data_IF_353302960645
#
_entry.id   IF_353302960645
#
_cell.length_a   1.000
_cell.length_b   1.000
_cell.length_c   1.000
_cell.angle_alpha   90.00
_cell.angle_beta   90.00
_cell.angle_gamma   90.00
#
_symmetry.space_group_name_H-M   'P 1'
#
loop_
_entity.id
_entity.type
_entity.pdbx_description
1 polymer ?
#
# COMPACT_ATOMS: atom_id res chain seq x y z
N UNK A 1 -26.45 -7.83 -0.11
CA UNK A 1 -25.17 -8.16 -0.66
C UNK A 1 -24.25 -8.03 0.66
N UNK A 2 -23.48 -9.39 0.28
CA UNK A 2 -22.90 -10.55 1.55
C UNK A 2 -21.41 -10.20 1.03
N UNK A 3 -20.77 -9.29 2.02
CA UNK A 3 -18.98 -9.03 1.10
C UNK A 3 -18.01 -10.35 2.37
N UNK A 4 -17.18 -11.24 1.61
CA UNK A 4 -16.40 -11.79 2.38
C UNK A 4 -15.15 -10.88 2.35
N UNK A 5 -14.06 -10.84 3.45
CA UNK A 5 -13.45 -10.27 3.18
C UNK A 5 -12.34 -11.13 4.16
N UNK A 6 -11.67 -11.43 2.97
CA UNK A 6 -9.92 -12.39 3.52
C UNK A 6 -8.70 -11.68 3.44
N UNK A 7 -8.23 -11.77 4.75
CA UNK A 7 -6.79 -11.15 5.45
C UNK A 7 -6.04 -11.99 5.93
N UNK A 8 -4.88 -11.72 6.00
CA UNK A 8 -3.66 -13.19 6.64
C UNK A 8 -2.37 -12.19 7.10
N UNK A 9 -2.30 -10.57 7.13
CA UNK A 9 -1.31 -10.00 7.81
C UNK A 9 -1.25 -9.08 8.96
N UNK A 10 -0.83 -8.33 9.30
CA UNK A 10 -0.80 -7.13 9.82
C UNK A 10 -1.58 -5.73 9.31
N UNK A 11 -0.35 -5.52 8.12
CA UNK A 11 -0.74 -4.66 7.50
C UNK A 11 -1.91 -4.71 6.58
N UNK A 12 -2.75 -6.28 6.39
CA UNK A 12 -4.30 -6.32 5.57
C UNK A 12 -5.01 -5.68 6.81
N UNK A 13 -4.80 -5.84 7.89
CA UNK A 13 -5.59 -5.77 9.18
C UNK A 13 -5.82 -4.42 9.32
N UNK A 14 -4.85 -3.66 9.34
CA UNK A 14 -5.18 -2.14 9.58
C UNK A 14 -5.34 -1.36 8.02
N UNK A 15 -5.28 -2.03 7.23
CA UNK A 15 -5.94 -0.96 5.67
C UNK A 15 -7.00 -1.33 5.77
N UNK A 16 -7.62 -2.64 5.95
CA UNK A 16 -8.85 -3.44 5.60
C UNK A 16 -9.95 -2.24 6.96
N UNK A 17 -9.23 -2.19 8.09
CA UNK A 17 -9.90 -1.89 9.29
C UNK A 17 -10.98 -0.78 9.07
N UNK A 18 -10.44 0.45 8.05
CA UNK A 18 -11.81 1.60 7.92
C UNK A 18 -12.89 0.96 7.00
N UNK A 19 -12.30 0.08 5.77
CA UNK A 19 -13.25 -0.34 5.38
C UNK A 19 -14.57 -1.49 5.96
N UNK A 20 -13.80 -1.99 6.58
CA UNK A 20 -14.78 -2.79 7.98
C UNK A 20 -15.59 -1.90 8.83
N UNK A 21 -15.29 -0.83 8.92
CA UNK A 21 -15.90 -0.26 9.72
C UNK A 21 -16.98 0.75 9.03
N UNK A 22 -16.31 0.97 7.69
CA UNK A 22 -17.32 1.46 6.61
C UNK A 22 -18.73 0.16 5.84
N UNK A 23 -18.32 -0.67 5.95
CA UNK A 23 -19.55 -1.93 5.92
C UNK A 23 -19.96 -2.21 6.97
N UNK A 24 -19.95 -1.81 8.82
CA UNK A 24 -20.45 -1.66 9.28
C UNK A 24 -21.63 -0.62 9.47
N UNK A 25 -21.26 0.66 9.22
CA UNK A 25 -22.14 1.96 9.47
C UNK A 25 -22.96 1.53 8.54
N UNK A 26 -22.84 0.95 7.39
CA UNK A 26 -24.10 0.87 6.20
C UNK A 26 -24.85 -0.38 6.46
N UNK A 27 -23.99 -1.01 7.67
CA UNK A 27 -25.48 -2.56 7.98
C UNK A 27 -25.33 -3.36 6.98
N UNK A 28 -23.61 -3.31 6.33
CA UNK A 28 -23.84 -4.32 4.95
C UNK A 28 -23.50 -5.63 5.85
N UNK A 29 -23.97 -6.87 5.46
CA UNK A 29 -23.61 -7.83 5.66
C UNK A 29 -22.11 -8.70 5.01
N UNK A 30 -21.25 -9.15 6.26
CA UNK A 30 -19.95 -9.48 5.91
C UNK A 30 -19.80 -10.62 6.24
N UNK A 31 -18.42 -11.18 6.11
CA UNK A 31 -17.99 -12.32 6.58
C UNK A 31 -16.62 -12.12 6.55
N UNK A 32 -15.56 -11.96 8.06
CA UNK A 32 -14.07 -11.51 8.30
C UNK A 32 -12.94 -13.15 8.33
N UNK A 33 -12.42 -13.30 7.46
CA UNK A 33 -11.68 -14.31 7.57
C UNK A 33 -10.57 -14.14 6.88
N UNK A 34 -10.10 -14.79 8.58
CA UNK A 34 -8.51 -14.56 8.88
C UNK A 34 -7.75 -16.11 8.80
N UNK A 35 -6.75 -15.66 7.51
CA UNK A 35 -5.97 -17.01 6.70
C UNK A 35 -4.83 -18.03 8.08
N UNK A 36 -4.54 -16.44 9.13
CA UNK A 36 -3.31 -17.09 10.04
C UNK A 36 -2.13 -16.96 9.89
N UNK A 37 -1.56 -16.35 8.97
CA UNK A 37 -0.37 -16.48 7.88
C UNK A 37 0.65 -17.01 8.84
N UNK A 38 1.14 -15.47 9.95
CA UNK A 38 2.12 -15.46 10.65
C UNK A 38 2.52 -15.12 12.19
N UNK A 39 1.07 -15.66 12.67
CA UNK A 39 1.23 -15.65 14.49
C UNK A 39 -0.20 -16.38 14.95
N UNK A 40 0.17 -16.81 16.16
CA UNK A 40 -0.41 -17.12 16.72
C UNK A 40 -2.11 -16.49 17.19
N UNK A 41 -3.07 -17.47 17.36
CA UNK A 41 -4.36 -17.16 17.47
C UNK A 41 -4.64 -15.83 18.52
N UNK A 42 -3.59 -16.09 19.46
CA UNK A 42 -4.12 -15.18 20.96
C UNK A 42 -3.56 -13.69 20.43
N UNK A 43 -2.23 -13.38 19.84
CA UNK A 43 -1.48 -12.71 19.30
C UNK A 43 -2.50 -11.72 18.35
N UNK A 44 -3.07 -12.43 17.25
CA UNK A 44 -4.26 -11.57 16.36
C UNK A 44 -5.11 -11.26 16.58
N UNK A 45 -5.65 -11.91 17.88
CA UNK A 45 -6.98 -11.74 18.57
C UNK A 45 -6.88 -10.30 19.44
N UNK A 46 -5.86 -10.15 20.02
CA UNK A 46 -5.29 -9.02 21.02
C UNK A 46 -5.03 -7.79 19.93
N UNK A 47 -4.78 -7.97 18.87
CA UNK A 47 -4.84 -6.63 17.76
C UNK A 47 -6.08 -6.17 17.05
N UNK A 48 -6.94 -7.19 16.99
CA UNK A 48 -8.22 -6.76 16.78
C UNK A 48 -9.16 -6.22 17.87
N UNK A 49 -8.59 -6.52 19.10
CA UNK A 49 -9.15 -5.85 20.03
C UNK A 49 -8.73 -4.32 20.21
N UNK A 50 -7.18 -4.18 20.13
CA UNK A 50 -6.38 -3.04 20.16
C UNK A 50 -7.07 -1.88 18.72
N UNK A 51 -7.56 -2.62 18.16
CA UNK A 51 -7.66 -1.77 16.85
C UNK A 51 -9.07 -1.88 16.80
N UNK A 52 -10.02 -2.28 17.72
CA UNK A 52 -11.24 -2.08 17.95
C UNK A 52 -12.15 -2.32 16.83
N UNK A 53 -11.68 -3.69 16.24
CA UNK A 53 -12.56 -4.98 15.51
C UNK A 53 -12.91 -6.02 15.75
N UNK A 54 -13.80 -6.01 14.75
CA UNK A 54 -15.02 -7.44 15.15
C UNK A 54 -13.71 -8.93 15.32
N UNK A 55 -13.90 -9.55 15.52
CA UNK A 55 -13.37 -10.83 15.32
C UNK A 55 -13.61 -11.34 14.28
N UNK A 56 -12.83 -12.46 13.70
CA UNK A 56 -12.96 -13.12 12.39
C UNK A 56 -13.82 -14.12 12.86
N UNK A 57 -14.93 -14.13 11.82
CA UNK A 57 -15.94 -15.39 12.10
C UNK A 57 -15.22 -16.27 11.27
N UNK A 58 -14.58 -16.33 10.62
CA UNK A 58 -13.48 -17.93 10.10
C UNK A 58 -12.36 -17.90 10.83
N UNK A 59 -11.66 -19.04 11.25
CA UNK A 59 -9.56 -18.36 11.04
C UNK A 59 -9.44 -20.17 10.57
N UNK A 60 -8.45 -19.93 9.28
CA UNK A 60 -7.90 -21.22 8.84
C UNK A 60 -6.52 -21.49 9.73
N UNK A 61 -5.76 -20.81 10.14
CA UNK A 61 -4.82 -20.85 10.87
C UNK A 61 -3.53 -22.00 10.02
N UNK A 62 -3.23 -21.48 8.87
CA UNK A 62 -2.16 -21.99 7.74
C UNK A 62 -0.79 -21.95 8.47
N UNK A 63 -0.85 -20.84 9.22
CA UNK A 63 0.81 -21.07 9.77
C UNK A 63 1.97 -20.51 9.31
N UNK A 64 3.23 -20.70 9.34
CA UNK A 64 4.35 -20.25 8.55
C UNK A 64 4.93 -21.13 7.82
N UNK A 65 4.86 -21.36 6.41
CA UNK A 65 5.34 -22.29 5.90
C UNK A 65 6.15 -21.70 4.45
N UNK A 66 6.03 -22.75 3.53
CA UNK A 66 6.72 -22.21 2.27
C UNK A 66 5.64 -21.34 1.49
N UNK A 67 6.26 -20.69 0.91
CA UNK A 67 4.90 -19.68 -0.11
C UNK A 67 3.60 -20.75 -1.10
N UNK A 68 4.19 -21.42 -1.30
CA UNK A 68 3.75 -22.70 -2.37
C UNK A 68 2.36 -23.50 -1.38
N UNK A 69 2.78 -24.09 0.05
CA UNK A 69 2.49 -24.68 0.80
C UNK A 69 1.54 -24.00 1.55
N UNK A 70 1.77 -22.27 1.93
CA UNK A 70 0.41 -21.40 2.45
C UNK A 70 -0.31 -21.12 1.65
N UNK A 71 -0.33 -20.65 0.40
CA UNK A 71 -1.11 -20.73 -0.78
C UNK A 71 -1.99 -21.59 -0.84
N UNK A 72 -1.50 -23.08 -1.13
CA UNK A 72 -2.13 -24.17 -1.01
C UNK A 72 -3.40 -24.45 0.12
N UNK A 73 -2.68 -24.01 1.28
CA UNK A 73 -3.87 -24.70 2.53
C UNK A 73 -4.85 -23.46 2.64
N UNK A 74 -4.37 -22.34 2.60
CA UNK A 74 -4.92 -20.74 2.46
C UNK A 74 -6.76 -21.29 0.91
N UNK A 75 -6.01 -21.90 -0.05
CA UNK A 75 -6.87 -21.99 -0.64
C UNK A 75 -7.84 -23.49 -0.29
N UNK A 76 -7.33 -24.21 0.03
CA UNK A 76 -8.43 -25.26 0.84
C UNK A 76 -9.07 -24.75 1.56
N UNK A 77 -8.19 -23.99 3.22
CA UNK A 77 -9.69 -23.60 3.59
C UNK A 77 -10.89 -22.54 3.24
N UNK A 78 -10.38 -21.43 2.36
CA UNK A 78 -11.21 -20.91 1.81
C UNK A 78 -12.23 -21.58 0.91
N UNK A 79 -11.98 -22.80 0.07
CA UNK A 79 -12.95 -22.91 -0.69
C UNK A 79 -14.29 -23.44 0.30
N UNK A 80 -14.19 -24.24 1.18
CA UNK A 80 -14.87 -24.89 2.21
C UNK A 80 -15.84 -24.04 2.94
N UNK A 81 -14.84 -22.85 3.22
CA UNK A 81 -15.80 -21.30 3.72
C UNK A 81 -16.33 -20.58 2.81
N UNK A 82 -16.16 -20.07 1.62
CA UNK A 82 -17.16 -19.44 0.29
C UNK A 82 -18.04 -20.59 0.22
N UNK A 83 -17.69 -21.73 0.02
CA UNK A 83 -19.10 -22.63 -0.62
C UNK A 83 -20.31 -22.71 0.92
N UNK A 84 -20.04 -22.38 2.02
CA UNK A 84 -21.17 -22.26 3.22
C UNK A 84 -21.34 -20.53 2.97
N UNK A 85 -20.81 -19.44 3.08
CA UNK A 85 -20.59 -18.31 3.54
C UNK A 85 -21.80 -17.55 1.87
N UNK A 86 -21.36 -18.13 1.02
CA UNK A 86 -22.02 -17.68 -0.77
C UNK A 86 -21.99 -16.17 -0.63
N UNK A 87 -21.17 -15.61 -0.42
CA UNK A 87 -20.46 -13.94 -0.70
C UNK A 87 -21.00 -13.45 -2.14
N UNK A 88 -21.60 -12.35 -2.14
CA UNK A 88 -21.61 -12.00 -3.52
C UNK A 88 -20.73 -11.23 -4.21
N UNK A 89 -19.57 -11.06 -3.38
CA UNK A 89 -18.22 -10.33 -3.62
C UNK A 89 -16.93 -10.93 -2.63
N UNK A 90 -15.70 -11.47 -3.12
CA UNK A 90 -14.36 -11.23 -1.96
C UNK A 90 -13.39 -9.91 -2.24
N UNK A 91 -13.61 -9.55 -1.36
CA UNK A 91 -12.43 -8.43 -0.97
C UNK A 91 -11.44 -9.08 -0.46
N UNK A 92 -10.04 -8.70 -1.17
CA UNK A 92 -8.65 -9.01 -0.98
C UNK A 92 -7.71 -7.67 -0.76
N UNK A 93 -6.94 -7.72 -0.01
CA UNK A 93 -6.17 -6.22 0.13
C UNK A 93 -4.81 -6.35 -0.16
N UNK A 94 -3.76 -5.83 -1.01
CA UNK A 94 -2.68 -5.84 -1.11
C UNK A 94 -1.66 -7.23 -2.26
N UNK A 95 -1.04 -7.77 -1.46
CA UNK A 95 0.04 -8.63 -2.10
C UNK A 95 0.61 -9.56 -1.51
N UNK A 96 -0.37 -10.05 -0.35
CA UNK A 96 0.03 -11.14 0.46
C UNK A 96 -0.05 -12.67 -0.57
N UNK A 97 0.26 -13.76 0.09
CA UNK A 97 -0.44 -15.25 -0.25
C UNK A 97 -1.96 -15.36 0.17
N UNK A 98 -2.61 -14.58 1.41
CA UNK A 98 -3.36 -14.65 1.19
C UNK A 98 -4.33 -14.09 0.28
N UNK A 99 -3.91 -12.86 -0.65
CA UNK A 99 -4.81 -12.26 -1.21
C UNK A 99 -4.96 -13.01 -2.38
N UNK A 100 -3.62 -13.72 -2.98
CA UNK A 100 -3.60 -14.55 -4.27
C UNK A 100 -4.17 -15.94 -4.07
N UNK A 101 -4.72 -16.29 -2.96
CA UNK A 101 -5.32 -17.46 -2.72
C UNK A 101 -6.32 -16.93 -2.87
N UNK A 102 -7.12 -16.29 -1.98
CA UNK A 102 -8.41 -15.18 -2.00
C UNK A 102 -9.02 -15.40 -3.55
N UNK A 103 -8.19 -14.20 -3.99
CA UNK A 103 -8.58 -14.18 -5.38
C UNK A 103 -8.56 -15.53 -6.60
N UNK A 104 -7.94 -16.09 -6.73
CA UNK A 104 -7.81 -17.22 -7.11
C UNK A 104 -8.92 -18.50 -6.91
N UNK A 105 -9.39 -18.82 -6.01
CA UNK A 105 -10.30 -19.55 -5.20
C UNK A 105 -11.83 -18.72 -5.70
N UNK A 106 -11.80 -17.61 -5.47
CA UNK A 106 -13.22 -16.58 -5.84
C UNK A 106 -13.23 -16.48 -7.01
N UNK A 107 -12.38 -16.37 -7.85
CA UNK A 107 -12.85 -16.41 -9.82
C UNK A 107 -12.48 -17.92 -10.28
N UNK A 108 -11.98 -19.29 -9.55
CA UNK A 108 -12.34 -20.36 -9.91
C UNK A 108 -13.65 -20.75 -9.46
N UNK A 109 -15.07 -20.16 -7.83
CA UNK A 109 -16.09 -20.38 -7.60
C UNK A 109 -16.69 -19.54 -8.55
N UNK A 110 -16.64 -18.97 -9.45
CA UNK A 110 -17.17 -17.90 -10.08
C UNK A 110 -18.25 -16.80 -8.82
N UNK A 111 -16.87 -16.12 -8.20
CA UNK A 111 -17.84 -15.24 -7.05
C UNK A 111 -16.71 -14.62 -7.85
N UNK A 112 -17.65 -12.65 -7.76
CA UNK A 112 -16.57 -11.58 -8.00
C UNK A 112 -15.52 -11.61 -6.88
N UNK A 113 -14.61 -11.07 -7.57
CA UNK A 113 -13.03 -10.48 -6.85
C UNK A 113 -12.96 -8.64 -6.69
N UNK A 114 -13.03 -8.05 -5.65
CA UNK A 114 -12.53 -6.85 -5.19
C UNK A 114 -11.05 -6.46 -4.68
N UNK A 115 -10.15 -6.34 -5.26
CA UNK A 115 -8.96 -6.04 -5.18
C UNK A 115 -8.59 -4.56 -4.78
N UNK A 116 -8.69 -4.49 -3.03
CA UNK A 116 -7.85 -3.24 -2.77
C UNK A 116 -6.29 -3.22 -2.80
N UNK A 117 -6.01 -2.06 -3.15
CA UNK A 117 -4.62 -1.29 -3.54
C UNK A 117 -4.23 -2.56 -4.99
N UNK A 118 -5.34 -2.13 -5.58
CA UNK A 118 -4.81 -2.88 -7.08
C UNK A 118 -3.82 -1.94 -7.75
N UNK A 119 -3.20 -2.68 -8.74
CA UNK A 119 -2.25 -2.38 -9.55
C UNK A 119 -0.99 -1.68 -9.71
N UNK A 120 -0.49 -1.76 -8.04
CA UNK A 120 0.45 -1.54 -7.59
C UNK A 120 1.53 -2.36 -8.53
N UNK A 121 3.02 -1.52 -8.95
CA UNK A 121 4.05 -2.75 -9.67
C UNK A 121 5.32 -2.35 -8.86
N UNK A 122 6.39 -3.48 -8.75
CA UNK A 122 7.64 -2.85 -8.50
C UNK A 122 8.50 -3.09 -10.03
N UNK A 123 7.73 -4.12 -10.71
CA UNK A 123 8.06 -4.52 -12.08
C UNK A 123 9.45 -5.81 -11.80
N UNK A 124 9.52 -6.02 -10.33
CA UNK A 124 10.77 -6.64 -10.37
C UNK A 124 9.94 -8.17 -9.89
N UNK A 125 10.19 -9.11 -10.94
CA UNK A 125 9.58 -10.47 -10.73
C UNK A 125 10.38 -11.42 -10.04
N UNK A 126 10.94 -11.11 -9.23
CA UNK A 126 11.98 -12.12 -8.31
C UNK A 126 11.11 -11.56 -6.86
N UNK A 127 10.16 -10.82 -6.54
CA UNK A 127 9.53 -10.39 -5.28
C UNK A 127 8.55 -11.50 -5.68
N UNK A 128 8.58 -12.43 -4.09
CA UNK A 128 6.81 -13.32 -4.48
C UNK A 128 5.38 -11.86 -4.59
N UNK A 129 5.66 -10.95 -3.94
CA UNK A 129 4.94 -9.92 -3.85
C UNK A 129 3.92 -9.61 -4.83
N UNK A 130 5.25 -9.37 -5.71
CA UNK A 130 4.97 -8.90 -7.17
C UNK A 130 4.67 -10.01 -8.18
N UNK A 131 4.94 -11.00 -8.35
CA UNK A 131 3.66 -12.19 -8.76
C UNK A 131 1.98 -12.76 -8.16
N UNK A 132 2.15 -12.54 -6.62
CA UNK A 132 1.09 -12.21 -6.53
C UNK A 132 -0.29 -11.01 -6.43
N UNK A 133 0.46 -9.72 -7.02
CA UNK A 133 -0.42 -8.75 -7.45
C UNK A 133 -0.65 -8.96 -8.74
N UNK A 134 -0.32 -9.04 -9.64
CA UNK A 134 -0.07 -9.42 -10.84
C UNK A 134 -1.46 -10.38 -11.18
N UNK A 135 -1.48 -11.73 -10.40
CA UNK A 135 -1.88 -12.61 -10.75
C UNK A 135 -3.68 -12.32 -9.56
N UNK A 136 -3.53 -11.97 -8.84
CA UNK A 136 -4.58 -11.09 -7.98
C UNK A 136 -5.65 -10.26 -9.22
N UNK A 137 -4.79 -9.19 -9.37
CA UNK A 137 -5.36 -8.61 -10.66
C UNK A 137 -6.03 -9.34 -11.91
N UNK A 138 -5.47 -10.12 -12.34
CA UNK A 138 -5.80 -11.32 -13.34
C UNK A 138 -7.30 -12.20 -12.87
N UNK A 139 -7.53 -12.07 -11.87
CA UNK A 139 -8.37 -12.31 -11.35
C UNK A 139 -9.78 -11.59 -10.95
N UNK A 140 -9.12 -10.34 -10.06
CA UNK A 140 -10.22 -9.08 -10.10
C UNK A 140 -11.21 -8.47 -11.06
N UNK A 141 -12.18 -8.74 -10.53
CA UNK A 141 -13.86 -7.76 -11.15
C UNK A 141 -13.82 -5.93 -11.23
N UNK A 142 -13.09 -5.85 -9.74
CA UNK A 142 -13.47 -4.51 -9.12
C UNK A 142 -12.25 -4.05 -8.57
N UNK A 143 -11.76 -3.07 -9.43
CA UNK A 143 -9.82 -2.68 -9.35
C UNK A 143 -10.41 -1.30 -8.58
N UNK A 144 -9.71 -1.42 -7.47
CA UNK A 144 -9.44 -0.28 -6.38
C UNK A 144 -8.28 0.23 -6.24
N UNK A 145 -7.80 1.14 -7.21
CA UNK A 145 -6.71 1.40 -7.60
C UNK A 145 -6.37 2.71 -6.51
N UNK A 146 -5.03 3.08 -5.73
CA UNK A 146 -4.58 3.82 -5.00
C UNK A 146 -4.49 4.97 -5.53
N UNK A 147 -3.60 5.42 -6.43
CA UNK A 147 -3.42 6.10 -7.48
C UNK A 147 -3.88 5.73 -8.84
N UNK A 148 -3.54 7.12 -9.52
CA UNK A 148 -3.93 7.37 -11.30
C UNK A 148 -2.64 6.12 -11.63
N UNK A 149 -0.83 6.18 -11.31
CA UNK A 149 -0.35 5.62 -11.97
C UNK A 149 -0.33 3.76 -11.78
N UNK A 150 -1.39 3.61 -9.86
CA UNK A 150 -2.24 2.01 -10.00
C UNK A 150 -3.14 1.47 -10.98
N UNK A 151 -3.75 2.83 -11.13
CA UNK A 151 -4.91 2.53 -12.81
C UNK A 151 -4.37 2.27 -14.01
N UNK A 152 -3.07 3.35 -14.35
CA UNK A 152 -2.69 3.28 -15.69
C UNK A 152 -1.69 1.74 -15.81
N UNK A 153 -1.39 0.93 -14.47
CA UNK A 153 -0.63 0.09 -14.60
C UNK A 153 -1.84 -1.38 -14.79
N UNK A 154 -2.89 -0.86 -14.19
CA UNK A 154 -4.10 -2.09 -14.99
C UNK A 154 -4.73 -2.34 -16.68
N UNK A 155 -4.96 -0.51 -17.23
CA UNK A 155 -4.83 -0.58 -18.12
C UNK A 155 -3.99 -1.38 -18.95
N UNK A 156 -2.75 -0.89 -18.51
CA UNK A 156 -1.88 -1.90 -20.21
C UNK A 156 -1.84 -3.39 -19.72
N UNK A 157 -1.90 -3.71 -18.45
CA UNK A 157 -2.55 -5.10 -18.28
C UNK A 157 -3.44 -5.72 -18.93
N UNK A 158 -4.21 -4.66 -19.63
CA UNK A 158 -5.79 -5.18 -20.20
C UNK A 158 -7.13 -5.15 -19.44
N UNK A 159 -6.93 -4.71 -17.77
CA UNK A 159 -7.73 -4.40 -17.33
C UNK A 159 -9.47 -3.35 -17.68
N UNK A 160 -10.40 -3.89 -17.74
CA UNK A 160 -11.63 -3.09 -18.65
C UNK A 160 -11.42 -1.76 -18.12
N UNK A 161 -11.37 -0.44 -18.07
CA UNK A 161 -11.66 1.03 -17.66
C UNK A 161 -12.89 0.92 -17.07
N UNK A 162 -14.14 0.58 -17.10
CA UNK A 162 -15.23 0.75 -16.44
C UNK A 162 -15.12 -0.03 -14.90
N UNK A 163 -13.87 -0.87 -14.79
CA UNK A 163 -13.87 -1.73 -13.46
C UNK A 163 -12.79 -1.74 -12.45
N UNK A 164 -12.17 -0.16 -13.33
CA UNK A 164 -11.19 0.81 -12.23
C UNK A 164 -11.44 1.94 -11.53
N UNK A 165 -11.23 2.33 -10.45
CA UNK A 165 -11.73 2.94 -9.93
C UNK A 165 -10.38 3.50 -8.06
N UNK A 166 -10.60 4.89 -8.82
CA UNK A 166 -9.42 5.40 -8.30
C UNK A 166 -10.38 6.03 -6.88
N UNK A 167 -9.47 5.17 -5.75
CA UNK A 167 -10.17 5.18 -4.43
C UNK A 167 -9.16 6.25 -3.61
N UNK A 168 -7.82 6.13 -3.74
CA UNK A 168 -7.08 6.13 -2.71
C UNK A 168 -6.46 5.28 -2.00
N UNK A 169 -5.38 5.32 -1.04
CA UNK A 169 -4.99 3.84 -0.57
C UNK A 169 -5.81 4.07 1.06
N UNK A 170 -6.12 3.05 1.64
CA UNK A 170 -6.96 2.44 2.80
C UNK A 170 -5.86 3.10 4.06
N UNK A 171 -4.26 3.10 3.15
CA UNK A 171 -3.48 3.30 4.99
C UNK A 171 -4.19 4.55 5.09
N UNK A 172 -4.37 5.43 4.57
CA UNK A 172 -4.38 7.11 4.82
C UNK A 172 -5.69 7.06 5.65
N UNK A 173 -6.58 6.50 5.32
CA UNK A 173 -8.11 6.04 6.36
C UNK A 173 -7.41 5.32 7.58
N UNK A 174 -6.93 4.35 7.41
CA UNK A 174 -6.25 3.94 8.21
C UNK A 174 -5.22 4.93 9.45
N UNK A 175 -4.32 5.04 8.88
CA UNK A 175 -3.68 6.38 9.80
C UNK A 175 -4.23 7.17 10.25
N UNK A 176 -5.25 7.73 10.15
CA UNK A 176 -6.31 9.01 10.41
C UNK A 176 -7.45 8.18 11.87
N UNK A 177 -7.82 6.95 11.43
CA UNK A 177 -8.75 5.92 12.18
C UNK A 177 -7.74 6.15 13.48
N UNK A 178 -6.67 5.28 13.29
CA UNK A 178 -6.08 4.22 14.30
C UNK A 178 -5.51 5.56 15.44
N UNK A 179 -5.15 6.62 14.63
CA UNK A 179 -4.70 7.79 15.34
C UNK A 179 -5.19 8.46 16.32
N UNK A 180 -6.61 8.05 16.25
CA UNK A 180 -7.91 8.62 17.24
C UNK A 180 -7.99 7.71 18.23
N UNK A 181 -7.88 6.43 17.54
CA UNK A 181 -7.70 5.09 19.01
C UNK A 181 -6.47 5.26 20.05
N UNK A 182 -5.11 5.88 18.95
CA UNK A 182 -3.96 5.47 20.02
C UNK A 182 -4.27 7.08 20.79
N UNK A 183 -4.61 7.98 20.59
CA UNK A 183 -4.96 8.73 21.32
C UNK A 183 -6.04 8.77 22.59
N UNK A 184 -6.79 7.93 22.93
CA UNK A 184 -7.39 7.42 23.46
C UNK A 184 -6.91 6.06 24.49
N UNK A 185 -6.29 5.17 23.84
CA UNK A 185 -5.59 3.96 24.50
C UNK A 185 -4.39 3.99 24.67
N UNK A 186 -3.20 4.99 24.33
CA UNK A 186 -1.79 4.76 24.52
C UNK A 186 -1.62 5.69 25.84
N UNK A 187 -0.47 4.37 26.54
CA UNK A 187 -0.04 4.71 27.60
C UNK A 187 1.28 5.89 27.47
N UNK A 188 1.73 5.92 26.22
CA UNK A 188 3.50 5.89 26.19
C UNK A 188 3.74 7.39 26.43
N UNK A 189 4.15 7.66 26.82
CA UNK A 189 4.67 8.99 27.72
C UNK A 189 5.91 9.70 26.74
N UNK A 190 5.73 11.15 26.16
CA UNK A 190 6.19 11.30 25.25
C UNK A 190 7.20 12.48 25.83
N UNK A 191 8.25 12.66 25.23
CA UNK A 191 8.86 13.91 26.20
C UNK A 191 8.61 15.29 25.35
N UNK A 192 8.62 16.21 25.57
CA UNK A 192 8.22 17.63 24.38
C UNK A 192 9.41 18.29 23.47
N UNK A 193 10.89 17.07 23.70
CA UNK A 193 11.68 17.45 22.91
C UNK A 193 11.34 17.69 21.29
N UNK A 194 12.59 17.79 20.48
CA UNK A 194 12.44 17.60 19.02
C UNK A 194 12.33 16.39 19.05
N UNK A 195 11.66 15.26 18.67
CA UNK A 195 11.80 14.05 18.06
C UNK A 195 11.90 13.62 16.89
N UNK A 196 13.20 12.76 16.66
CA UNK A 196 13.42 11.85 15.70
C UNK A 196 13.02 10.43 15.86
N UNK A 197 11.73 9.97 14.80
CA UNK A 197 11.60 8.83 15.30
C UNK A 197 12.31 7.98 14.15
N UNK A 198 12.97 7.30 14.52
CA UNK A 198 13.91 6.12 13.56
C UNK A 198 13.34 4.76 13.79
N UNK A 199 13.31 4.43 12.59
CA UNK A 199 12.97 2.74 12.47
C UNK A 199 13.66 2.50 11.36
N UNK A 200 14.51 1.03 11.33
CA UNK A 200 15.52 0.32 10.52
C UNK A 200 15.78 -1.08 10.43
N UNK A 201 15.11 -1.69 9.48
CA UNK A 201 15.18 -3.09 9.56
C UNK A 201 15.47 -4.14 8.14
N UNK A 202 15.62 -3.14 6.89
CA UNK A 202 16.00 -3.57 5.39
C UNK A 202 17.15 -4.07 5.90
N UNK A 203 17.59 -5.49 5.20
CA UNK A 203 18.74 -5.87 4.29
C UNK A 203 19.75 -5.32 4.27
N UNK A 204 19.56 -4.78 3.48
CA UNK A 204 20.77 -3.85 2.63
C UNK A 204 21.33 -2.73 3.45
N UNK A 205 20.38 -2.01 4.41
CA UNK A 205 21.31 -1.58 5.66
C UNK A 205 21.95 -2.35 6.76
N UNK A 206 20.27 -2.53 7.44
CA UNK A 206 21.29 -3.57 8.53
C UNK A 206 22.12 -4.70 8.75
N UNK A 207 22.36 -5.08 7.61
CA UNK A 207 23.39 -6.46 7.27
C UNK A 207 24.75 -5.92 6.87
N UNK A 208 24.82 -4.90 6.13
CA UNK A 208 26.20 -3.98 5.76
C UNK A 208 26.48 -3.13 6.46
N UNK A 209 27.65 -3.71 7.13
CA UNK A 209 28.37 -3.19 8.17
C UNK A 209 28.59 -1.47 7.78
N UNK A 210 29.13 -1.27 6.90
CA UNK A 210 29.58 0.46 6.27
C UNK A 210 28.48 1.01 6.69
N UNK A 211 27.45 0.64 5.98
CA UNK A 211 25.93 1.48 6.24
C UNK A 211 25.53 1.66 6.97
N UNK A 212 25.81 0.33 7.51
CA UNK A 212 25.17 0.43 9.41
C UNK A 212 25.64 1.79 10.31
N UNK A 213 26.95 1.21 10.00
CA UNK A 213 27.98 2.71 10.85
C UNK A 213 27.92 4.15 10.27
N UNK A 214 27.82 3.87 9.02
CA UNK A 214 27.22 5.33 8.71
C UNK A 214 26.20 6.09 8.97
N UNK A 215 25.25 5.30 9.32
CA UNK A 215 23.62 5.69 9.87
C UNK A 215 24.32 6.19 11.29
N UNK A 216 24.80 5.29 11.90
CA UNK A 216 24.95 5.19 13.47
C UNK A 216 25.81 6.52 13.62
N UNK A 217 26.90 7.00 12.84
CA UNK A 217 27.55 8.02 13.35
C UNK A 217 26.93 9.33 12.58
N UNK A 218 25.51 9.66 11.61
CA UNK A 218 25.01 10.49 11.64
C UNK A 218 23.84 10.46 13.13
N UNK A 219 23.56 9.90 13.55
CA UNK A 219 22.86 9.46 14.70
C UNK A 219 23.03 10.20 15.69
N UNK A 220 24.70 9.80 16.04
CA UNK A 220 25.33 10.25 16.95
C UNK A 220 25.82 11.82 16.90
N UNK A 221 25.67 12.57 15.89
CA UNK A 221 25.95 13.94 15.68
C UNK A 221 25.13 14.76 15.83
N UNK A 222 23.59 14.38 15.63
CA UNK A 222 22.28 14.79 16.15
C UNK A 222 21.83 14.79 17.25
N UNK A 223 23.18 15.47 18.04
CA UNK A 223 22.17 15.45 19.47
C UNK A 223 21.60 17.02 20.04
N UNK A 224 20.67 17.72 19.25
CA UNK A 224 19.83 18.79 19.01
C UNK A 224 18.64 17.78 18.89
N UNK A 225 18.88 16.69 18.56
CA UNK A 225 17.16 16.29 18.64
C UNK A 225 17.43 14.66 19.29
N UNK A 226 15.92 14.31 20.05
CA UNK A 226 15.37 13.91 20.81
C UNK A 226 15.59 12.31 19.71
N UNK A 227 16.65 11.27 19.87
CA UNK A 227 15.99 10.34 18.98
C UNK A 227 15.83 8.88 19.35
N UNK A 228 14.28 8.80 19.17
CA UNK A 228 13.81 7.51 19.70
C UNK A 228 13.61 6.29 19.01
N UNK A 229 14.26 5.69 19.03
CA UNK A 229 14.48 4.05 18.06
C UNK A 229 13.71 3.09 18.94
N UNK A 230 12.63 2.44 18.39
CA UNK A 230 12.22 1.35 18.56
C UNK A 230 12.82 0.19 18.01
N UNK A 231 13.75 -0.49 18.92
CA UNK A 231 14.69 -1.50 17.92
C UNK A 231 14.31 -2.86 17.40
N UNK A 232 14.06 -2.85 16.23
CA UNK A 232 13.76 -4.55 15.48
C UNK A 232 14.90 -5.52 15.97
N UNK A 233 14.63 -7.00 16.04
CA UNK A 233 15.49 -8.07 16.81
C UNK A 233 16.81 -8.10 15.40
N UNK A 234 16.22 -7.96 14.27
CA UNK A 234 17.70 -8.31 13.17
C UNK A 234 18.34 -6.69 13.57
N UNK A 235 17.68 -5.51 13.81
CA UNK A 235 19.18 -4.64 13.76
C UNK A 235 19.59 -4.53 15.01
N UNK A 236 18.78 -5.13 16.01
CA UNK A 236 19.79 -5.16 18.05
C UNK A 236 20.72 -6.02 17.28
N UNK A 237 20.20 -7.31 16.95
CA UNK A 237 21.62 -8.62 16.44
C UNK A 237 22.97 -7.77 15.87
N UNK A 238 22.45 -7.14 14.90
CA UNK A 238 23.69 -6.29 14.12
C UNK A 238 24.00 -5.57 14.66
N UNK A 239 23.45 -4.49 15.03
CA UNK A 239 24.31 -3.60 15.89
C UNK A 239 24.89 -4.35 17.51
N UNK A 240 24.56 -5.18 17.73
CA UNK A 240 25.37 -5.93 19.10
C UNK A 240 26.91 -6.22 18.25
N UNK A 241 26.26 -6.97 17.13
CA UNK A 241 27.22 -8.02 16.28
C UNK A 241 28.68 -6.60 15.45
N UNK A 242 27.93 -5.82 15.55
CA UNK A 242 29.30 -4.76 14.85
C UNK A 242 29.26 -3.60 16.24
N UNK A 243 29.11 -4.15 17.22
CA UNK A 243 29.49 -3.19 18.34
C UNK A 243 29.05 -1.95 18.47
N UNK A 244 27.94 -1.59 17.73
CA UNK A 244 27.65 -0.32 17.64
C UNK A 244 26.55 0.19 18.88
N UNK A 245 25.88 -1.03 19.31
CA UNK A 245 24.85 -1.08 20.40
C UNK A 245 25.49 -0.22 21.77
N UNK A 246 26.46 -0.40 22.19
CA UNK A 246 26.78 0.32 23.12
C UNK A 246 27.27 1.46 22.86
N UNK A 247 27.81 2.30 21.46
CA UNK A 247 27.98 3.54 20.99
C UNK A 247 26.55 4.17 21.04
N UNK A 248 25.51 3.75 20.88
CA UNK A 248 23.86 4.47 20.70
C UNK A 248 23.35 4.34 22.45
N UNK A 249 23.92 3.34 23.15
CA UNK A 249 23.25 3.11 24.61
C UNK A 249 24.34 4.28 25.43
N UNK A 250 25.28 5.13 25.09
CA UNK A 250 25.74 5.91 25.80
C UNK A 250 25.32 7.76 25.36
N UNK A 251 24.92 7.00 24.41
CA UNK A 251 24.50 8.89 24.00
C UNK A 251 22.97 9.44 24.31
N UNK A 252 23.24 9.98 25.36
CA UNK A 252 21.86 11.01 26.42
C UNK A 252 20.86 11.17 25.59
N UNK A 253 21.37 11.39 24.18
CA UNK A 253 20.10 11.85 23.45
C UNK A 253 19.50 11.48 22.62
N UNK A 254 19.81 9.70 22.32
CA UNK A 254 19.13 8.40 21.92
C UNK A 254 18.93 7.44 22.82
N UNK A 255 17.71 7.60 22.54
CA UNK A 255 16.19 6.22 23.74
C UNK A 255 16.17 5.35 22.60
N UNK A 256 16.84 4.11 23.12
CA UNK A 256 16.89 2.40 22.78
C UNK A 256 16.03 2.18 23.39
N UNK A 257 14.08 1.65 22.55
CA UNK A 257 12.90 0.77 22.83
C UNK A 257 13.21 -0.10 22.36
N UNK A 258 12.27 -1.05 23.02
CA UNK A 258 11.80 -2.47 22.18
C UNK A 258 10.87 -2.06 21.44
N UNK A 259 10.29 -2.97 20.54
CA UNK A 259 9.58 -2.74 19.51
C UNK A 259 8.52 -2.33 20.45
N UNK A 260 7.79 -1.07 19.45
CA UNK A 260 6.34 -0.80 19.99
C UNK A 260 5.28 -1.46 19.47
N UNK A 261 4.09 -1.46 20.14
CA UNK A 261 2.86 -1.66 19.50
C UNK A 261 2.51 -0.82 18.50
N UNK A 262 1.48 -0.72 17.33
CA UNK A 262 1.30 -0.37 16.76
C UNK A 262 0.67 0.82 16.72
N UNK A 263 -0.14 1.24 17.47
CA UNK A 263 -0.77 2.35 18.18
C UNK A 263 0.56 2.99 19.44
N UNK A 264 1.09 2.94 20.02
CA UNK A 264 1.92 3.32 20.71
C UNK A 264 2.98 4.13 19.87
N UNK A 265 3.58 3.28 18.09
CA UNK A 265 4.32 3.87 17.31
C UNK A 265 3.75 4.75 16.94
N UNK A 266 2.44 4.67 15.95
CA UNK A 266 1.25 5.57 15.41
C UNK A 266 1.08 7.67 16.23
N UNK A 267 1.15 7.03 17.05
CA UNK A 267 1.37 8.14 18.70
C UNK A 267 2.52 8.99 18.44
N UNK A 268 3.79 8.04 18.86
CA UNK A 268 5.43 8.53 18.60
C UNK A 268 5.26 9.18 17.41
N UNK A 269 5.18 8.54 16.26
CA UNK A 269 5.19 9.24 15.01
C UNK A 269 4.77 10.45 14.81
N UNK A 270 3.19 10.31 15.31
CA UNK A 270 2.37 11.53 14.96
C UNK A 270 2.72 12.50 15.60
N UNK A 271 3.79 12.95 16.68
CA UNK A 271 3.99 13.70 17.98
C UNK A 271 6.15 13.80 17.19
N UNK A 272 6.45 13.07 16.16
CA UNK A 272 7.37 13.63 15.75
C UNK A 272 7.94 14.67 14.96
N UNK A 273 9.16 15.32 15.04
CA UNK A 273 9.78 16.57 14.50
C UNK A 273 10.08 16.17 12.94
N UNK A 274 10.51 14.59 12.72
CA UNK A 274 10.96 14.25 11.26
C UNK A 274 11.04 12.84 11.92
N UNK A 275 10.68 11.69 10.29
CA UNK A 275 11.03 10.49 11.13
C UNK A 275 12.11 9.84 9.89
N UNK A 276 13.28 9.26 10.21
CA UNK A 276 13.95 8.27 9.27
C UNK A 276 13.68 6.88 9.42
N UNK A 277 13.32 6.54 8.50
CA UNK A 277 13.32 5.18 8.04
C UNK A 277 13.64 4.69 6.56
N UNK A 278 13.86 3.11 6.50
CA UNK A 278 14.01 2.15 5.93
C UNK A 278 12.52 1.57 5.02
N UNK A 279 11.46 1.52 5.63
CA UNK A 279 10.15 1.30 5.71
C UNK A 279 9.26 1.76 5.04
N UNK A 280 8.81 1.36 3.47
CA UNK A 280 7.72 1.99 2.24
C UNK A 280 6.72 2.07 3.15
N UNK A 281 5.84 1.34 4.11
CA UNK A 281 4.27 1.81 4.49
C UNK A 281 4.79 2.77 5.67
N UNK A 282 5.88 2.78 6.25
CA UNK A 282 5.96 4.50 6.87
C UNK A 282 6.10 5.77 6.41
N UNK A 283 6.64 5.43 4.79
CA UNK A 283 6.36 6.84 4.24
C UNK A 283 5.21 7.15 3.83
N UNK A 284 4.35 5.98 3.57
CA UNK A 284 3.20 6.69 3.39
C UNK A 284 1.95 7.26 4.99
N UNK A 285 2.71 6.76 5.66
CA UNK A 285 2.20 7.12 7.16
C UNK A 285 2.47 8.33 7.91
N UNK A 286 3.91 8.46 7.09
CA UNK A 286 4.29 10.25 7.68
C UNK A 286 3.63 10.98 6.58
N UNK A 287 3.74 11.00 5.60
CA UNK A 287 3.05 11.96 4.85
C UNK A 287 1.96 12.67 4.85
N UNK A 288 0.81 11.46 5.40
CA UNK A 288 -0.14 11.52 5.95
C UNK A 288 -0.48 12.18 7.35
N UNK A 289 0.42 12.28 8.15
CA UNK A 289 0.77 12.87 9.65
C UNK A 289 1.01 14.21 8.87
N UNK A 290 1.36 14.66 7.82
CA UNK A 290 1.82 15.86 7.60
C UNK A 290 3.90 15.90 8.59
N UNK A 291 4.55 14.66 8.73
CA UNK A 291 5.92 14.88 9.17
C UNK A 291 6.52 14.30 7.96
N UNK A 292 7.57 15.51 8.02
CA UNK A 292 9.14 15.07 6.97
C UNK A 292 9.55 14.14 7.57
N UNK A 293 9.80 12.93 5.95
CA UNK A 293 10.22 11.52 6.01
C UNK A 293 11.58 11.88 5.29
N UNK A 294 12.41 10.91 5.71
CA UNK A 294 13.79 10.84 5.51
C UNK A 294 14.06 9.77 5.24
N UNK A 295 13.73 9.08 3.76
CA UNK A 295 14.63 7.95 3.15
C UNK A 295 15.58 7.21 3.73
N UNK A 296 16.15 6.08 4.47
CA UNK A 296 17.37 5.65 4.86
C UNK A 296 17.13 4.84 3.40
N UNK A 297 17.18 5.23 2.39
CA UNK A 297 17.18 4.14 1.16
C UNK A 297 17.57 4.96 0.27
N UNK A 298 18.51 4.37 -1.47
CA UNK A 298 18.91 4.85 -2.40
C UNK A 298 17.41 5.12 -3.45
N UNK A 299 16.48 4.17 -3.60
CA UNK A 299 15.41 4.34 -3.98
C UNK A 299 14.44 3.89 -3.08
N UNK A 300 12.90 4.16 -3.59
CA UNK A 300 11.65 3.85 -2.69
C UNK A 300 10.77 3.16 -3.94
N UNK A 301 9.34 2.18 -3.26
CA UNK A 301 8.69 2.20 -4.21
C UNK A 301 7.27 2.76 -3.57
N UNK A 302 7.67 4.37 -3.69
CA UNK A 302 7.15 5.01 -3.11
C UNK A 302 7.05 6.56 -3.41
N UNK A 303 7.56 6.45 -4.77
CA UNK A 303 7.86 7.70 -5.40
C UNK A 303 7.37 8.87 -5.71
N UNK A 304 6.19 8.55 -5.52
CA UNK A 304 4.99 9.88 -5.57
C UNK A 304 5.22 10.79 -3.41
N UNK A 305 5.44 9.96 -2.27
CA UNK A 305 6.26 10.65 -1.26
C UNK A 305 6.97 11.92 -2.03
N UNK A 306 7.86 10.90 -2.40
CA UNK A 306 9.06 12.01 -2.99
C UNK A 306 8.81 13.38 -3.81
N UNK A 307 8.08 12.94 -4.74
CA UNK A 307 7.20 13.85 -6.01
C UNK A 307 6.68 14.79 -5.15
N UNK A 308 5.82 14.36 -4.32
CA UNK A 308 5.18 15.06 -3.69
C UNK A 308 5.88 16.16 -2.50
N UNK A 309 6.78 16.20 -2.54
CA UNK A 309 8.15 16.92 -1.46
C UNK A 309 7.57 16.17 -0.15
N UNK A 310 7.09 15.70 0.53
CA UNK A 310 7.11 15.12 2.09
C UNK A 310 8.20 14.23 2.18
N UNK A 311 8.90 13.18 1.38
CA UNK A 311 9.65 12.79 1.92
C UNK A 311 10.98 13.15 0.47
N UNK A 312 12.24 12.93 1.82
CA UNK A 312 13.48 12.45 1.07
C UNK A 312 14.39 11.32 1.05
N UNK A 313 15.28 11.07 -0.10
CA UNK A 313 15.68 9.75 -0.03
C UNK A 313 17.27 10.21 0.58
N UNK A 314 17.76 9.81 1.04
CA UNK A 314 18.95 10.33 2.18
C UNK A 314 19.85 8.99 2.00
N UNK A 315 19.72 7.72 1.74
CA UNK A 315 20.27 6.69 1.89
C UNK A 315 21.01 6.52 2.88
N UNK A 316 22.27 5.94 3.07
CA UNK A 316 22.82 5.67 4.47
C UNK A 316 24.35 6.48 4.71
N UNK A 317 23.89 7.97 3.87
CA UNK A 317 25.26 8.92 3.52
C UNK A 317 24.90 9.50 4.84
N UNK A 318 26.10 9.49 5.90
CA UNK A 318 26.13 10.32 7.14
C UNK A 318 25.78 11.81 6.87
N UNK A 319 26.86 12.30 6.15
CA UNK A 319 26.83 13.57 5.73
C UNK A 319 24.76 13.94 5.20
N UNK A 320 24.65 13.30 3.89
CA UNK A 320 23.24 14.09 3.42
C UNK A 320 21.93 13.85 4.90
N UNK A 321 22.17 12.53 5.95
CA UNK A 321 21.28 12.45 6.74
C UNK A 321 21.15 14.15 7.53
N UNK A 322 22.79 13.87 7.96
CA UNK A 322 23.12 15.48 9.22
C UNK A 322 22.72 16.58 8.12
N UNK A 323 22.75 16.96 7.08
CA UNK A 323 22.56 18.28 6.46
C UNK A 323 21.27 18.31 5.83
N UNK A 324 20.45 17.21 5.60
CA UNK A 324 18.58 17.27 5.28
C UNK A 324 18.25 17.75 6.56
N UNK A 325 18.89 16.87 7.76
CA UNK A 325 18.09 17.45 9.01
C UNK A 325 18.51 19.16 9.78
N UNK A 326 19.54 19.20 9.58
CA UNK A 326 19.90 20.80 9.74
C UNK A 326 19.02 21.65 8.67
N UNK A 327 19.09 21.16 7.57
CA UNK A 327 18.15 21.96 7.12
C UNK A 327 16.80 22.35 6.98
N UNK A 328 16.17 21.09 7.40
CA UNK A 328 14.91 21.11 8.34
C UNK A 328 14.59 21.91 9.39
N UNK A 329 15.75 22.23 10.00
CA UNK A 329 15.33 22.87 11.19
C UNK A 329 15.86 24.39 11.13
N UNK A 330 16.82 24.46 9.96
CA UNK A 330 17.55 26.11 9.94
C UNK A 330 15.95 26.76 9.31
N UNK A 331 15.76 26.16 7.93
CA UNK A 331 14.69 26.58 6.61
C UNK A 331 13.58 26.29 6.71
N UNK A 332 12.89 27.40 8.07
CA UNK A 332 11.29 27.21 7.95
C UNK A 332 10.24 27.40 6.74
N UNK A 333 10.78 27.81 5.57
CA UNK A 333 9.81 27.16 4.71
C UNK A 333 10.39 26.15 3.81
N UNK A 334 11.49 25.59 3.85
CA UNK A 334 11.13 24.24 3.09
C UNK A 334 10.65 23.44 4.24
N UNK A 335 10.92 23.11 5.98
CA UNK A 335 10.12 22.46 7.01
C UNK A 335 8.50 22.65 6.10
N UNK A 336 7.97 24.30 5.95
CA UNK A 336 6.41 24.31 5.87
C UNK A 336 6.44 23.47 4.56
N UNK A 337 7.26 23.47 3.38
CA UNK A 337 6.79 22.99 1.92
C UNK A 337 6.56 21.54 2.59
N UNK A 338 7.56 20.31 3.53
CA UNK A 338 7.61 18.96 3.72
C UNK A 338 6.11 18.62 4.45
N UNK A 339 5.99 19.46 5.33
CA UNK A 339 4.73 19.47 6.29
C UNK A 339 3.19 19.14 5.40
N UNK A 340 3.21 20.40 4.39
CA UNK A 340 2.39 20.77 3.55
C UNK A 340 2.15 19.97 2.18
N UNK A 341 3.09 19.33 2.05
CA UNK A 341 3.11 18.02 0.84
C UNK A 341 1.71 17.81 0.64
N UNK A 342 1.65 17.94 -0.66
CA UNK A 342 -0.15 17.08 -0.99
C UNK A 342 0.04 15.75 -0.70
N UNK A 343 -0.97 14.96 -0.31
CA UNK A 343 -0.85 13.56 0.06
C UNK A 343 -1.37 12.33 -1.16
N UNK A 344 -0.28 11.46 -1.84
CA UNK A 344 -0.91 11.62 -3.33
C UNK A 344 -1.78 10.40 -3.04
N UNK A 345 -1.97 9.79 -1.67
CA UNK A 345 -2.58 8.90 -1.59
C UNK A 345 -4.18 8.80 -0.85
N UNK A 346 -4.25 10.31 -0.99
CA UNK A 346 -6.29 10.63 -1.06
C UNK A 346 -6.09 11.78 0.49
N UNK A 347 -7.06 11.04 0.72
CA UNK A 347 -7.57 12.47 1.96
C UNK A 347 -8.44 11.81 2.88
N UNK A 348 -7.89 10.06 3.19
CA UNK A 348 -9.05 9.74 3.67
C UNK A 348 -10.27 8.79 3.97
N UNK A 349 -10.65 9.00 2.56
CA UNK A 349 -11.54 8.87 2.03
C UNK A 349 -11.58 7.43 1.65
N UNK A 350 -10.98 6.41 1.12
CA UNK A 350 -11.06 5.45 0.36
C UNK A 350 -11.63 4.15 0.53
N UNK A 351 -11.88 4.12 1.75
CA UNK A 351 -13.01 2.88 2.24
C UNK A 351 -14.50 3.10 2.35
N UNK A 352 -14.09 4.44 1.88
CA UNK A 352 -16.24 5.36 1.55
C UNK A 352 -16.31 4.83 0.25
N UNK A 353 -15.40 5.22 -0.71
CA UNK A 353 -15.30 5.46 -2.50
C UNK A 353 -15.56 4.01 -2.77
N UNK A 354 -14.40 3.18 -2.00
CA UNK A 354 -14.32 1.84 -2.12
C UNK A 354 -15.74 0.79 -2.31
N UNK A 355 -16.56 1.62 -0.69
CA UNK A 355 -18.02 1.01 -0.77
C UNK A 355 -19.05 1.21 -1.24
N UNK A 356 -18.67 2.61 -1.78
CA UNK A 356 -19.81 2.91 -2.71
C UNK A 356 -19.48 2.62 -3.91
N UNK A 357 -18.57 2.38 -4.39
CA UNK A 357 -18.44 1.70 -5.89
C UNK A 357 -18.91 0.23 -5.87
N UNK A 358 -18.09 -0.59 -4.92
CA UNK A 358 -19.00 -1.63 -4.30
C UNK A 358 -20.52 -2.17 -4.50
N UNK A 359 -21.10 -1.35 -4.04
CA UNK A 359 -22.61 -0.82 -4.01
C UNK A 359 -23.54 -0.32 -5.49
N UNK A 360 -22.44 0.62 -6.32
CA UNK A 360 -22.95 0.56 -7.48
C UNK A 360 -22.87 -0.60 -8.13
N UNK A 361 -22.04 -1.30 -8.26
CA UNK A 361 -21.58 -2.75 -9.55
C UNK A 361 -22.68 -3.47 -8.84
N UNK A 362 -22.96 -3.89 -7.28
CA UNK A 362 -24.03 -5.02 -6.99
C UNK A 362 -25.33 -3.99 -7.49
N UNK A 363 -25.70 -2.92 -7.44
CA UNK A 363 -26.98 -2.67 -7.38
C UNK A 363 -26.80 -2.33 -9.19
N UNK A 364 -25.85 -1.97 -10.36
CA UNK A 364 -26.09 -2.31 -11.41
C UNK A 364 -26.29 -3.62 -12.01
N UNK A 365 -25.67 -4.51 -11.29
CA UNK A 365 -25.84 -6.19 -11.82
C UNK A 365 -24.36 -6.62 -12.68
N UNK A 366 -23.96 -5.37 -12.13
CA UNK A 366 -22.07 -5.33 -12.79
C UNK A 366 -21.40 -7.08 -11.97
N UNK A 367 -21.60 -7.19 -10.68
CA UNK A 367 -21.37 -8.62 -9.80
C UNK A 367 -21.72 -9.69 -10.30
N UNK A 368 -22.03 -10.25 -11.67
CA UNK A 368 -22.14 -11.31 -11.93
C UNK A 368 -21.42 -11.62 -13.35
N UNK A 369 -20.40 -12.89 -13.01
CA UNK A 369 -19.90 -13.69 -14.09
C UNK A 369 -20.92 -13.55 -15.20
N UNK A 370 -20.70 -13.09 -16.65
CA UNK A 370 -21.18 -13.29 -17.53
C UNK A 370 -21.54 -14.27 -18.19
N UNK A 371 -22.87 -15.07 -18.99
CA UNK A 371 -22.82 -16.22 -19.51
C UNK A 371 -22.16 -16.56 -20.49
N UNK A 372 -21.60 -17.59 -21.11
CA UNK A 372 -20.80 -17.84 -22.10
C UNK A 372 -21.39 -16.96 -23.38
N UNK A 373 -22.56 -17.03 -23.82
CA UNK A 373 -23.10 -16.78 -24.99
C UNK A 373 -23.43 -15.06 -24.96
N UNK A 374 -22.75 -14.59 -24.27
CA UNK A 374 -22.93 -12.90 -23.61
C UNK A 374 -21.26 -12.48 -24.54
N UNK A 375 -20.11 -13.54 -23.98
CA UNK A 375 -18.91 -13.34 -23.71
C UNK A 375 -18.20 -12.73 -25.53
N UNK A 376 -18.98 -13.68 -26.60
CA UNK A 376 -18.85 -13.70 -27.80
C UNK A 376 -18.76 -11.95 -28.24
N UNK A 377 -20.47 -11.81 -27.67
CA UNK A 377 -20.93 -10.36 -28.28
C UNK A 377 -20.22 -8.90 -27.83
N UNK A 378 -19.45 -9.35 -26.98
CA UNK A 378 -18.56 -8.31 -26.03
C UNK A 378 -17.56 -8.55 -26.88
N UNK A 379 -16.80 -9.19 -26.70
CA UNK A 379 -15.31 -9.07 -27.55
C UNK A 379 -15.38 -8.89 -28.91
N UNK A 380 -16.75 -9.49 -29.87
CA UNK A 380 -16.89 -8.78 -31.28
C UNK A 380 -17.61 -7.30 -30.73
N UNK A 381 -17.99 -7.08 -30.32
CA UNK A 381 -18.50 -5.10 -29.80
C UNK A 381 -16.64 -5.02 -29.21
N UNK A 382 -15.81 -4.92 -28.55
CA UNK A 382 -14.48 -4.66 -28.72
C UNK A 382 -13.43 -4.49 -29.40
N UNK A 383 -13.77 -5.88 -30.53
CA UNK A 383 -13.15 -5.42 -31.57
C UNK A 383 -13.26 -4.79 -32.65
N UNK A 384 -14.81 -4.72 -33.14
CA UNK A 384 -15.26 -3.42 -33.42
C UNK A 384 -14.44 -2.19 -33.40
N UNK A 385 -14.33 -1.73 -32.08
CA UNK A 385 -14.13 -0.86 -31.39
C UNK A 385 -12.83 -0.41 -32.01
N UNK A 386 -12.10 -1.26 -31.98
CA UNK A 386 -10.66 -0.81 -31.81
C UNK A 386 -10.22 -1.10 -33.87
N UNK A 387 -11.57 -1.51 -34.37
CA UNK A 387 -11.53 -1.53 -36.36
C UNK A 387 -11.84 -0.73 -36.87
N UNK A 388 -13.07 0.24 -36.32
CA UNK A 388 -13.98 0.73 -36.35
C UNK A 388 -13.97 2.39 -36.45
N UNK A 389 -13.51 2.47 -34.70
CA UNK A 389 -13.60 3.50 -34.13
C UNK A 389 -12.13 4.19 -33.57
N UNK A 390 -11.05 4.07 -34.36
CA UNK A 390 -9.74 4.53 -34.10
C UNK A 390 -9.72 5.81 -35.28
N UNK A 391 -10.09 6.98 -35.12
CA UNK A 391 -10.07 7.84 -36.21
C UNK A 391 -8.66 8.95 -35.50
N UNK A 392 -7.39 8.37 -36.12
CA UNK A 392 -6.01 9.38 -36.01
C UNK A 392 -6.51 11.12 -36.47
N UNK A 393 -6.77 11.54 -35.88
CA UNK A 393 -7.43 12.82 -36.24
C UNK A 393 -6.08 13.67 -37.08
N UNK A 394 -5.07 13.83 -36.36
CA UNK A 394 -3.86 14.16 -36.88
C UNK A 394 -2.33 13.35 -36.88
N UNK A 395 -1.64 13.47 -37.93
CA UNK A 395 -0.26 13.14 -37.98
C UNK A 395 0.19 14.38 -38.53
N UNK A 396 1.19 15.13 -37.55
CA UNK A 396 2.00 16.17 -38.14
C UNK A 396 3.13 15.75 -37.68
N UNK A 397 4.07 15.72 -38.88
CA UNK A 397 5.31 15.11 -39.11
C UNK A 397 6.14 15.77 -38.28
N UNK A 398 6.55 16.06 -37.30
CA UNK A 398 7.76 16.03 -36.11
C UNK A 398 8.78 15.18 -35.64
N UNK A 399 9.73 15.44 -35.34
CA UNK A 399 10.39 14.62 -34.72
C UNK A 399 10.28 14.43 -33.41
N UNK A 400 8.87 14.65 -32.95
CA UNK A 400 8.23 13.93 -32.00
C UNK A 400 6.64 14.08 -32.67
N UNK A 401 6.32 13.21 -33.03
CA UNK A 401 4.60 12.36 -33.57
C UNK A 401 4.17 12.07 -32.02
N UNK A 402 3.00 13.41 -31.86
CA UNK A 402 2.26 12.92 -31.07
C UNK A 402 0.71 12.67 -31.66
N UNK A 403 0.67 11.29 -30.81
CA UNK A 403 -0.97 10.85 -32.01
C UNK A 403 -1.70 10.87 -30.85
N UNK A 404 -2.82 11.80 -30.95
CA UNK A 404 -4.19 11.65 -30.30
C UNK A 404 -5.04 10.86 -31.00
N UNK A 405 -5.15 9.14 -30.00
CA UNK A 405 -6.12 8.24 -30.08
C UNK A 405 -7.65 8.76 -29.51
N UNK A 406 -8.44 8.94 -30.20
CA UNK A 406 -9.83 9.48 -29.84
C UNK A 406 -10.73 7.90 -30.10
N UNK A 407 -11.24 7.76 -29.17
CA UNK A 407 -11.95 6.04 -28.98
C UNK A 407 -13.57 7.11 -29.67
N UNK A 408 -14.26 6.67 -30.19
CA UNK A 408 -15.40 7.69 -30.40
C UNK A 408 -16.60 6.82 -29.35
N UNK A 409 -16.60 8.01 -27.70
CA UNK A 409 -18.05 7.42 -26.92
C UNK A 409 -16.92 6.99 -25.63
N UNK A 410 -15.42 6.97 -26.23
CA UNK A 410 -14.43 6.95 -24.91
C UNK A 410 -13.12 7.74 -24.96
N UNK A 411 -13.37 8.52 -23.78
CA UNK A 411 -12.07 9.53 -23.70
C UNK A 411 -11.07 8.42 -22.74
N UNK A 412 -9.47 7.96 -23.37
CA UNK A 412 -8.73 7.79 -22.40
C UNK A 412 -8.32 9.07 -21.54
N UNK A 413 -8.05 8.99 -20.07
CA UNK A 413 -7.89 9.76 -19.48
C UNK A 413 -6.49 9.90 -18.99
N UNK A 414 -5.43 9.37 -19.64
CA UNK A 414 -4.09 8.90 -18.73
C UNK A 414 -3.09 9.96 -19.56
N UNK A 415 -2.20 10.73 -18.80
CA UNK A 415 -0.90 11.44 -18.95
C UNK A 415 -0.08 10.58 -20.25
N UNK A 416 0.81 11.82 -21.15
CA UNK A 416 1.34 11.18 -22.19
C UNK A 416 1.79 9.73 -21.92
N UNK A 417 2.02 8.71 -22.94
CA UNK A 417 3.46 7.76 -23.34
C UNK A 417 3.84 7.31 -24.79
N UNK A 418 4.94 7.16 -24.66
CA UNK A 418 5.74 6.67 -26.08
C UNK A 418 5.37 5.22 -26.40
N UNK A 419 4.29 5.01 -27.43
CA UNK A 419 4.25 3.87 -28.35
C UNK A 419 4.80 3.79 -29.12
N UNK A 420 5.48 2.55 -29.55
CA UNK A 420 5.62 1.87 -31.14
C UNK A 420 4.79 1.16 -31.82
N UNK A 421 3.90 2.32 -32.86
CA UNK A 421 3.28 2.11 -33.93
C UNK A 421 4.35 1.94 -35.00
N UNK A 422 4.08 0.74 -35.85
CA UNK A 422 4.55 0.44 -37.10
C UNK A 422 5.95 1.06 -37.11
N UNK A 423 7.02 0.89 -36.15
CA UNK A 423 8.75 1.04 -36.31
C UNK A 423 8.59 2.75 -36.24
N UNK A 424 7.51 3.94 -35.46
CA UNK A 424 7.90 4.75 -35.45
C UNK A 424 7.55 5.09 -33.79
N UNK A 425 7.85 5.73 -33.22
CA UNK A 425 7.89 6.36 -31.97
C UNK A 425 6.53 7.36 -31.67
N UNK A 426 5.35 6.83 -30.72
CA UNK A 426 4.18 7.82 -30.94
C UNK A 426 4.01 8.22 -29.80
N UNK A 427 4.13 9.26 -29.34
CA UNK A 427 3.66 9.78 -27.70
C UNK A 427 2.08 9.79 -28.08
N UNK A 428 1.58 9.30 -26.92
CA UNK A 428 -0.18 8.72 -26.87
C UNK A 428 -0.39 10.10 -25.66
N UNK A 429 -1.31 11.13 -26.43
CA UNK A 429 -1.79 11.83 -25.54
C UNK A 429 -2.99 11.09 -24.40
N UNK A 430 -2.87 10.78 -23.20
CA UNK A 430 -3.89 9.93 -22.49
C UNK A 430 -4.35 10.88 -21.41
N UNK A 431 -5.32 10.79 -21.42
CA UNK A 431 -6.19 11.96 -20.64
C UNK A 431 -6.26 11.31 -18.95
N UNK A 432 -6.44 12.00 -17.63
CA UNK A 432 -6.57 11.91 -16.67
C UNK A 432 -8.08 10.58 -16.59
N UNK A 433 -8.11 9.96 -15.90
CA UNK A 433 -9.61 9.80 -15.56
C UNK A 433 -10.10 10.44 -14.04
#
# INVERSE_FOLDING_TARGET
MKIAIVIGTRPEIIKMAPVIDEIKKRNIEFSLIHTGQHYDHEMSQQFFQDLELPKPDHYIGVGSKSHAKMTAATMKGLEDILKEEKPDIVMVQGDTNAVLAGALVASKMHIPVGHVEAGLRSFDKTMPEEINRIVADTCTHIYYAPTEKAALNLLFEGACPDNIIITGNTIVDACLRNLKIAKRKSKINLPSDKIITLTMHRAENVDNKTRLESIIHALLELDEFLIIFPVHPRTRKNLEKFHLYKLLAKAEHIKLLKPLGYLDFLLLLSNSYAVLTDSGGLQEEAITLNIPCLTLRYNTERPETVEAGGNILVGADKKRIIDTLKLIQEDQNFRRKMINAPNPYGDGKASEKIINATFDFYRKGKLTIKPPENILSDLQRELRLIEEDITVESLEEREDCKVRIVYDGFKPKFPHQTMNLKGKQVICDIYKI
#
